data_IF_586161278980
#
_entry.id   IF_586161278980
#
_cell.length_a   1.000
_cell.length_b   1.000
_cell.length_c   1.000
_cell.angle_alpha   90.00
_cell.angle_beta   90.00
_cell.angle_gamma   90.00
#
_symmetry.space_group_name_H-M   'P 1'
#
loop_
_entity.id
_entity.type
_entity.pdbx_description
1 polymer ?
#
# COMPACT_ATOMS: atom_id res chain seq x y z
N UNK A 1 -29.97 -13.95 -47.43
CA UNK A 1 -28.72 -14.39 -47.48
C UNK A 1 -27.90 -12.81 -46.65
N UNK A 2 -27.64 -12.68 -45.33
CA UNK A 2 -27.24 -11.32 -44.47
C UNK A 2 -26.86 -12.09 -43.26
N UNK A 3 -24.99 -12.02 -43.69
CA UNK A 3 -23.94 -12.98 -42.79
C UNK A 3 -24.16 -12.18 -41.34
N UNK A 4 -24.61 -12.95 -40.16
CA UNK A 4 -24.18 -12.77 -38.97
C UNK A 4 -22.72 -12.27 -39.02
N UNK A 5 -21.85 -11.23 -38.38
CA UNK A 5 -20.73 -10.97 -37.94
C UNK A 5 -20.97 -11.58 -36.10
N UNK A 6 -20.24 -12.75 -35.72
CA UNK A 6 -20.18 -13.18 -34.35
C UNK A 6 -18.80 -12.73 -34.17
N UNK A 7 -18.89 -11.41 -33.20
CA UNK A 7 -17.73 -10.59 -32.73
C UNK A 7 -17.00 -11.37 -31.53
N UNK A 8 -16.15 -12.51 -31.51
CA UNK A 8 -15.02 -12.52 -30.62
C UNK A 8 -14.72 -11.56 -29.61
N UNK A 9 -15.09 -11.74 -28.54
CA UNK A 9 -14.48 -10.77 -27.32
C UNK A 9 -13.84 -11.31 -26.60
N UNK A 10 -12.05 -10.68 -27.46
CA UNK A 10 -10.90 -11.39 -26.39
C UNK A 10 -11.24 -10.97 -25.35
N UNK A 11 -11.98 -11.84 -23.94
CA UNK A 11 -11.21 -11.81 -22.49
C UNK A 11 -9.41 -11.75 -22.05
N UNK A 12 -8.92 -10.61 -22.32
CA UNK A 12 -7.99 -10.81 -21.31
C UNK A 12 -7.75 -11.26 -20.01
N UNK A 13 -7.61 -12.24 -19.59
CA UNK A 13 -7.68 -12.85 -18.50
C UNK A 13 -6.28 -11.85 -17.82
N UNK A 14 -6.65 -10.75 -16.72
CA UNK A 14 -5.28 -10.25 -16.25
C UNK A 14 -4.93 -11.19 -14.90
N UNK A 15 -3.73 -11.66 -15.67
CA UNK A 15 -2.54 -12.57 -14.99
C UNK A 15 -2.32 -12.08 -13.46
N UNK A 16 -2.28 -12.41 -12.52
CA UNK A 16 -1.67 -12.17 -11.15
C UNK A 16 -0.40 -11.97 -11.56
N UNK A 17 0.44 -11.00 -10.99
CA UNK A 17 2.21 -10.40 -11.82
C UNK A 17 2.64 -11.81 -10.54
N UNK A 18 3.88 -12.37 -11.14
CA UNK A 18 4.31 -13.42 -10.28
C UNK A 18 5.32 -13.01 -9.11
N UNK A 19 5.41 -13.22 -8.11
CA UNK A 19 5.44 -13.23 -6.74
C UNK A 19 7.50 -12.48 -7.43
N UNK A 20 8.07 -12.60 -7.79
CA UNK A 20 9.38 -12.15 -8.24
C UNK A 20 9.62 -10.88 -8.85
N UNK A 21 8.10 -10.34 -9.83
CA UNK A 21 7.84 -9.28 -10.89
C UNK A 21 7.94 -7.90 -9.40
N UNK A 22 7.41 -7.87 -8.20
CA UNK A 22 7.28 -6.99 -7.16
C UNK A 22 8.72 -6.64 -6.49
N UNK A 23 8.67 -4.85 -6.98
CA UNK A 23 9.85 -4.62 -5.91
C UNK A 23 9.65 -3.40 -5.37
N UNK A 24 10.41 -2.69 -4.36
CA UNK A 24 9.90 -1.76 -3.54
C UNK A 24 10.28 -0.61 -3.91
N UNK A 25 9.61 0.19 -4.37
CA UNK A 25 10.52 2.13 -5.21
C UNK A 25 9.95 2.94 -4.13
N UNK A 26 11.20 3.85 -3.79
CA UNK A 26 11.01 5.35 -3.51
C UNK A 26 11.10 6.29 -4.01
N UNK A 27 9.93 7.10 -4.05
CA UNK A 27 10.10 8.10 -5.40
C UNK A 27 9.95 9.27 -4.28
N UNK A 28 10.59 10.14 -4.67
CA UNK A 28 10.62 11.63 -4.22
C UNK A 28 10.91 12.71 -5.04
N UNK A 29 9.70 13.91 -4.89
CA UNK A 29 9.70 15.32 -5.46
C UNK A 29 9.41 16.12 -4.35
N UNK A 30 9.57 17.32 -4.84
CA UNK A 30 8.97 18.47 -3.65
C UNK A 30 7.62 18.59 -3.06
N UNK A 31 7.15 17.76 -3.84
CA UNK A 31 5.74 18.16 -3.25
C UNK A 31 4.95 16.22 -2.73
N UNK A 32 5.69 15.38 -2.93
CA UNK A 32 5.79 14.25 -2.35
C UNK A 32 6.57 13.30 -2.26
N UNK A 33 6.48 12.42 -1.18
CA UNK A 33 7.41 11.14 -1.00
C UNK A 33 6.21 9.78 -1.05
N UNK A 34 6.83 8.82 -1.96
CA UNK A 34 6.09 7.59 -1.85
C UNK A 34 6.78 6.68 -1.89
N UNK A 35 6.23 5.18 -1.07
CA UNK A 35 7.27 4.16 -0.97
C UNK A 35 6.18 2.93 -1.86
N UNK A 36 6.50 2.44 -2.52
CA UNK A 36 5.11 1.73 -3.34
C UNK A 36 6.10 0.30 -3.38
N UNK A 37 5.10 -1.01 -3.58
CA UNK A 37 5.11 -2.27 -3.68
C UNK A 37 4.74 -3.09 -5.09
N UNK A 38 5.19 -2.91 -6.30
CA UNK A 38 4.70 -2.29 -7.54
C UNK A 38 5.05 -3.45 -8.43
N UNK A 39 5.22 -3.46 -9.69
CA UNK A 39 5.51 -4.41 -10.37
C UNK A 39 6.17 -3.23 -11.41
N UNK A 40 7.32 -3.15 -11.74
CA UNK A 40 7.94 -1.73 -12.68
C UNK A 40 7.51 -1.61 -13.97
N UNK A 41 7.01 -0.22 -14.94
CA UNK A 41 6.42 -0.21 -16.05
C UNK A 41 5.00 -0.84 -15.90
N UNK A 42 4.23 -1.01 -14.71
CA UNK A 42 2.90 -1.47 -15.22
C UNK A 42 1.96 -0.52 -14.00
N UNK A 43 0.78 -0.45 -14.33
CA UNK A 43 -0.23 -0.06 -12.81
C UNK A 43 -0.24 -1.11 -11.83
N UNK A 44 0.11 -2.11 -11.48
CA UNK A 44 0.47 -3.16 -11.00
C UNK A 44 0.89 -2.46 -9.63
N UNK A 45 -0.32 -2.85 -8.49
CA UNK A 45 0.23 -2.29 -7.05
C UNK A 45 -0.08 -2.95 -5.61
N UNK A 46 0.61 -3.29 -4.85
CA UNK A 46 0.71 -4.57 -3.59
C UNK A 46 -0.37 -3.20 -2.61
N UNK A 47 0.79 -2.26 -2.59
CA UNK A 47 0.96 -1.20 -0.87
C UNK A 47 1.32 0.03 -1.31
N UNK A 48 1.12 0.92 -0.99
CA UNK A 48 1.74 2.35 -1.02
C UNK A 48 1.82 2.70 0.58
N UNK A 49 3.24 3.86 0.86
CA UNK A 49 3.26 4.64 1.92
C UNK A 49 3.31 5.97 1.00
N UNK A 50 2.44 7.03 1.15
CA UNK A 50 2.23 8.42 0.13
C UNK A 50 2.54 9.65 1.45
N UNK A 51 3.47 10.67 1.54
CA UNK A 51 2.96 11.91 2.39
C UNK A 51 3.57 13.26 1.83
N UNK A 52 3.22 14.15 2.03
CA UNK A 52 3.51 15.72 1.72
C UNK A 52 5.09 15.44 2.69
N UNK A 53 6.14 16.25 1.96
CA UNK A 53 7.39 16.26 2.44
C UNK A 53 7.50 16.46 3.77
N UNK A 54 7.45 16.64 5.20
CA UNK A 54 7.54 17.18 6.19
C UNK A 54 6.42 17.19 7.22
N UNK A 55 5.15 16.55 6.46
CA UNK A 55 3.79 17.06 7.17
C UNK A 55 3.72 15.67 8.17
N UNK A 56 4.90 14.99 8.74
CA UNK A 56 4.55 14.14 9.98
C UNK A 56 3.15 12.66 9.50
N UNK A 57 2.34 12.77 8.77
CA UNK A 57 1.46 12.15 8.09
C UNK A 57 1.92 11.30 7.12
N UNK A 58 1.67 9.90 7.45
CA UNK A 58 1.82 8.83 6.31
C UNK A 58 0.41 8.49 5.96
N UNK A 59 0.14 8.70 4.37
CA UNK A 59 -0.79 8.05 4.08
C UNK A 59 -0.56 6.32 3.15
N UNK A 60 -1.69 5.55 3.93
CA UNK A 60 -1.08 4.29 3.73
C UNK A 60 -2.30 3.37 2.23
N UNK A 61 -2.32 2.64 1.99
CA UNK A 61 -2.93 2.36 0.46
C UNK A 61 -2.39 0.40 0.66
N UNK A 62 -3.20 -0.41 1.09
CA UNK A 62 -3.31 -1.68 0.48
C UNK A 62 -4.02 -1.70 -0.53
N UNK A 63 -3.49 -2.43 -1.62
CA UNK A 63 -4.38 -2.78 -3.12
C UNK A 63 -4.10 -4.48 -3.27
N UNK A 64 -5.29 -4.47 -3.76
CA UNK A 64 -5.69 -5.55 -4.25
C UNK A 64 -6.55 -6.33 -3.22
N UNK A 65 -7.81 -7.65 -3.70
CA UNK A 65 -9.03 -8.34 -2.78
C UNK A 65 -9.63 -6.92 -2.46
N UNK A 66 -10.95 -7.86 -1.67
CA UNK A 66 -11.98 -6.92 -1.14
C UNK A 66 -11.33 -5.78 -0.17
N UNK A 67 -12.26 -4.79 -0.22
CA UNK A 67 -11.70 -3.85 0.91
C UNK A 67 -13.35 -2.78 1.67
N UNK A 68 -13.54 -3.36 2.63
CA UNK A 68 -13.92 -3.28 4.07
C UNK A 68 -13.66 -1.70 4.08
N UNK A 69 -14.64 -0.88 4.75
CA UNK A 69 -14.36 0.49 5.48
C UNK A 69 -14.97 0.24 6.73
N UNK A 70 -14.58 1.43 7.20
CA UNK A 70 -14.95 1.59 8.97
C UNK A 70 -13.46 1.52 9.95
N UNK A 71 -13.50 1.64 10.84
CA UNK A 71 -12.25 1.61 12.17
C UNK A 71 -11.52 0.31 11.76
N UNK A 72 -10.54 1.40 11.61
CA UNK A 72 -9.44 0.03 11.15
C UNK A 72 -8.09 -0.24 11.98
N UNK A 73 -8.08 -1.16 12.79
CA UNK A 73 -7.14 -1.53 14.09
C UNK A 73 -5.72 -1.48 12.92
N UNK A 74 -5.21 -1.11 13.28
CA UNK A 74 -3.53 -0.98 12.93
C UNK A 74 -2.33 -1.59 13.67
N UNK A 75 -1.58 -2.40 13.55
CA UNK A 75 -0.42 -3.31 14.28
C UNK A 75 0.58 -3.48 13.94
N UNK A 76 1.42 -3.19 14.24
CA UNK A 76 2.95 -3.25 14.04
C UNK A 76 3.88 -3.42 15.36
N UNK A 77 4.37 -4.97 15.71
CA UNK A 77 5.07 -5.14 16.25
C UNK A 77 4.11 -5.21 17.82
N UNK A 78 4.42 -4.78 18.83
CA UNK A 78 3.51 -4.86 20.21
C UNK A 78 2.52 -3.40 20.03
N UNK A 79 2.74 -2.91 19.07
CA UNK A 79 1.88 -1.59 18.93
C UNK A 79 1.06 -1.31 18.08
N UNK A 80 -0.61 -0.56 18.71
CA UNK A 80 -1.60 -0.81 17.88
C UNK A 80 -2.28 0.90 18.14
N UNK A 81 -2.87 0.90 16.63
CA UNK A 81 -3.43 1.78 16.35
C UNK A 81 -5.45 1.83 15.97
N UNK A 82 -5.87 2.85 15.85
CA UNK A 82 -7.42 2.85 15.73
C UNK A 82 -7.32 3.89 14.69
N UNK A 83 -7.46 3.74 13.29
CA UNK A 83 -8.20 4.68 12.18
C UNK A 83 -9.19 4.50 11.70
N UNK A 84 -10.03 5.25 10.84
CA UNK A 84 -10.42 5.38 9.95
C UNK A 84 -9.79 4.52 8.77
N UNK A 85 -10.72 4.29 8.25
CA UNK A 85 -9.99 3.82 6.56
C UNK A 85 -11.64 3.73 5.83
N UNK A 86 -11.03 3.83 4.65
CA UNK A 86 -12.15 4.16 3.08
C UNK A 86 -11.34 2.76 1.96
N UNK A 87 -12.53 2.71 1.09
CA UNK A 87 -12.09 1.87 0.20
C UNK A 87 -12.26 2.59 -1.09
N UNK A 88 -11.27 2.94 -2.01
CA UNK A 88 -11.09 3.95 -3.05
C UNK A 88 -10.68 3.40 -3.98
N UNK A 89 -11.08 2.86 -5.32
CA UNK A 89 -10.05 2.19 -6.59
C UNK A 89 -9.48 1.42 -6.26
N UNK A 90 -10.04 -0.13 -5.19
CA UNK A 90 -10.21 -1.14 -5.28
C UNK A 90 -8.66 -1.43 -3.99
N UNK A 91 -8.47 0.13 -3.35
CA UNK A 91 -7.29 -0.08 -2.43
C UNK A 91 -8.35 0.24 -0.83
N UNK A 92 -7.74 -0.58 0.48
CA UNK A 92 -7.86 -0.33 1.33
C UNK A 92 -6.90 1.22 1.90
N UNK A 93 -7.55 1.95 2.47
CA UNK A 93 -6.46 3.64 2.40
C UNK A 93 -7.07 3.76 3.77
N UNK A 94 -5.77 4.50 4.63
CA UNK A 94 -5.53 4.79 5.68
C UNK A 94 -5.02 5.30 6.01
N UNK A 95 -4.82 6.20 7.32
CA UNK A 95 -4.02 7.64 7.47
C UNK A 95 -3.41 7.63 9.17
N UNK A 96 -2.11 7.16 9.19
CA UNK A 96 -0.73 6.88 10.03
C UNK A 96 -0.20 8.04 10.94
N UNK A 97 0.01 8.90 11.96
CA UNK A 97 1.06 9.90 11.90
C UNK A 97 2.69 9.15 11.57
N UNK A 98 3.46 9.76 11.01
CA UNK A 98 4.91 9.18 11.46
C UNK A 98 5.70 8.90 12.78
N UNK A 99 5.42 10.16 13.76
CA UNK A 99 5.61 10.01 14.95
C UNK A 99 4.55 8.71 16.12
N UNK A 100 3.96 8.21 15.59
CA UNK A 100 2.87 7.35 16.13
C UNK A 100 3.78 6.00 16.71
N UNK A 101 3.70 5.06 17.53
CA UNK A 101 4.50 3.99 17.72
C UNK A 101 4.17 2.97 16.58
N UNK A 102 3.22 2.77 16.29
CA UNK A 102 2.40 1.67 15.45
C UNK A 102 4.01 2.51 14.46
N UNK A 103 3.78 3.02 13.54
CA UNK A 103 4.77 3.57 12.68
C UNK A 103 5.81 3.46 12.81
N UNK A 104 6.42 4.13 13.66
CA UNK A 104 8.06 3.35 14.02
C UNK A 104 8.26 2.14 14.22
N UNK A 105 7.62 1.11 14.84
CA UNK A 105 7.49 -0.18 15.01
C UNK A 105 7.20 -0.69 13.87
N UNK A 106 6.94 -0.54 12.77
CA UNK A 106 6.91 -0.18 11.48
C UNK A 106 8.00 -0.16 10.72
N UNK A 107 8.33 1.02 10.55
CA UNK A 107 9.75 1.23 10.07
C UNK A 107 11.12 0.58 11.12
N UNK A 108 11.05 0.29 11.87
CA UNK A 108 12.34 -1.08 12.39
C UNK A 108 11.73 -1.74 11.80
N UNK A 109 10.75 -2.90 11.56
CA UNK A 109 10.73 -4.53 11.48
C UNK A 109 10.19 -4.31 10.00
N UNK A 110 9.67 -3.64 9.05
CA UNK A 110 8.90 -3.64 7.66
C UNK A 110 7.57 -4.35 7.77
N UNK A 111 7.01 -4.52 8.97
CA UNK A 111 5.76 -5.63 8.92
C UNK A 111 4.78 -5.05 9.63
N UNK A 112 3.54 -4.45 9.28
CA UNK A 112 2.54 -4.06 9.49
C UNK A 112 0.89 -4.74 9.03
N UNK A 113 0.40 -5.02 9.71
CA UNK A 113 -1.09 -5.55 9.22
C UNK A 113 -2.59 -4.35 9.79
N UNK A 114 -3.65 -4.53 9.13
CA UNK A 114 -4.54 -3.79 9.47
C UNK A 114 -5.94 -4.52 9.36
N UNK A 115 -6.83 -4.62 10.51
CA UNK A 115 -7.97 -5.47 10.50
C UNK A 115 -8.83 -4.40 10.33
N UNK A 116 -10.13 -4.80 9.53
CA UNK A 116 -11.35 -3.80 9.20
C UNK A 116 -12.64 -5.30 9.25
N UNK A 117 -13.40 -5.10 10.20
CA UNK A 117 -14.28 -6.15 10.14
C UNK A 117 -13.33 -6.95 10.65
N UNK A 118 -13.49 -8.04 9.44
CA UNK A 118 -13.29 -9.29 9.33
C UNK A 118 -12.25 -9.43 8.79
N UNK A 119 -11.57 -8.67 7.69
CA UNK A 119 -10.91 -8.66 6.66
C UNK A 119 -8.99 -8.15 7.58
N UNK A 120 -8.69 -8.77 6.57
CA UNK A 120 -6.79 -8.35 7.44
C UNK A 120 -6.12 -8.25 6.45
N UNK A 121 -5.59 -7.11 6.12
CA UNK A 121 -4.63 -7.19 5.30
C UNK A 121 -3.32 -6.48 6.04
N UNK A 122 -2.29 -7.68 5.21
CA UNK A 122 -0.92 -6.98 5.60
C UNK A 122 0.44 -6.89 4.62
N UNK A 123 1.45 -6.43 5.11
CA UNK A 123 2.59 -5.93 4.20
C UNK A 123 3.59 -6.33 5.14
N UNK A 124 4.78 -6.73 4.44
CA UNK A 124 6.11 -7.24 4.81
C UNK A 124 7.42 -6.55 3.64
N UNK A 125 7.97 -5.33 4.06
CA UNK A 125 9.22 -5.06 3.52
C UNK A 125 10.48 -6.02 3.78
N UNK A 126 10.70 -6.32 2.81
CA UNK A 126 11.78 -7.04 2.96
C UNK A 126 13.41 -6.58 3.67
N UNK A 127 14.14 -7.29 4.44
CA UNK A 127 15.19 -6.72 4.98
C UNK A 127 15.72 -5.87 3.40
N UNK A 128 16.50 -6.44 2.86
CA UNK A 128 17.01 -5.63 1.50
C UNK A 128 15.96 -4.13 1.41
N UNK A 129 15.03 -3.87 1.54
CA UNK A 129 14.42 -2.51 1.18
C UNK A 129 14.43 -1.76 2.63
N UNK A 130 13.94 -2.28 3.98
CA UNK A 130 14.31 -1.31 4.98
C UNK A 130 14.78 0.17 4.82
N UNK A 131 16.25 0.24 4.21
CA UNK A 131 16.64 1.50 3.75
C UNK A 131 15.49 2.61 3.43
N UNK A 132 14.92 1.12 2.63
CA UNK A 132 14.07 2.79 2.05
C UNK A 132 12.29 2.85 2.41
N UNK A 133 12.43 2.13 3.69
CA UNK A 133 11.61 2.51 4.41
C UNK A 133 11.69 3.93 5.62
N UNK A 134 13.12 3.30 5.77
CA UNK A 134 13.40 4.07 6.70
C UNK A 134 13.38 5.88 6.65
N UNK A 135 13.97 5.55 5.25
CA UNK A 135 14.14 6.91 3.96
C UNK A 135 13.05 7.85 3.90
N UNK A 136 11.86 6.94 4.14
CA UNK A 136 10.69 7.42 3.55
C UNK A 136 10.24 8.18 5.33
N UNK A 137 10.37 7.14 6.15
CA UNK A 137 9.88 8.04 7.68
C UNK A 137 10.69 9.58 7.77
N UNK A 138 11.99 9.72 7.79
CA UNK A 138 13.35 10.65 7.96
C UNK A 138 12.50 11.60 7.08
N UNK A 139 11.66 11.79 5.25
CA UNK A 139 11.54 12.07 4.60
C UNK A 139 10.07 13.17 4.66
N UNK A 140 9.11 12.58 5.72
CA UNK A 140 8.31 12.36 5.87
C UNK A 140 7.79 13.26 7.22
N UNK A 141 8.97 13.03 8.23
CA UNK A 141 8.93 13.58 9.81
C UNK A 141 9.22 14.79 9.77
N UNK A 142 8.38 15.61 10.36
CA UNK A 142 7.90 16.91 10.20
C UNK A 142 8.77 17.42 11.59
#
# INVERSE_FOLDING_TARGET
MIASFVGLAFLAAQATPPASAWTWTLYTDEARVALANEVPDTPDLRFTLECDPASGVARVAFYGGASETGMARVTAGEAAAVTESTAERGALKLTLRTDHPVFAAFAADGRMAAVVGEQRRSVEVPRSHLAKLRRFTELCSG
#
